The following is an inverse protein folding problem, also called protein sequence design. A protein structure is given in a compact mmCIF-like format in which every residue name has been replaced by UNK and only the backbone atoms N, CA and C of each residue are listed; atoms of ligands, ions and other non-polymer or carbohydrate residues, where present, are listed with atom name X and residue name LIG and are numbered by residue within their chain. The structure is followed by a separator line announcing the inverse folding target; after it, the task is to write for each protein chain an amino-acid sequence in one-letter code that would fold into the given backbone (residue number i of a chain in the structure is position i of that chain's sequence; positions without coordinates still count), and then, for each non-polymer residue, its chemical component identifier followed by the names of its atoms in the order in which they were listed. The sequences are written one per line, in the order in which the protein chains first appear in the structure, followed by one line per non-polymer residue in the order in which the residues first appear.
data_IF_928291818031
#
_entry.id   IF_928291818031
#
_cell.length_a   1.000
_cell.length_b   1.000
_cell.length_c   1.000
_cell.angle_alpha   90.00
_cell.angle_beta   90.00
_cell.angle_gamma   90.00
#
_symmetry.space_group_name_H-M   'P 1'
#
loop_
_entity.id
_entity.type
_entity.pdbx_description
1 polymer ?
#
# COMPACT_ATOMS: atom_id res chain seq x y z
N UNK A 1 -8.07 1.77 -24.87
CA UNK A 1 -9.05 0.98 -23.65
C UNK A 1 -8.98 -0.32 -23.00
N UNK A 2 -8.65 -1.07 -23.90
CA UNK A 2 -8.70 -2.28 -23.13
C UNK A 2 -7.34 -2.62 -22.47
N UNK A 3 -6.01 -2.38 -22.38
CA UNK A 3 -5.08 -2.52 -21.97
C UNK A 3 -5.09 -1.95 -20.38
N UNK A 4 -6.17 -1.43 -19.75
CA UNK A 4 -6.35 -0.82 -18.17
C UNK A 4 -6.87 -1.94 -17.49
N UNK A 5 -8.08 -2.92 -18.14
CA UNK A 5 -8.57 -3.76 -17.27
C UNK A 5 -7.72 -4.86 -16.98
N UNK A 6 -7.30 -6.05 -17.54
CA UNK A 6 -6.10 -7.08 -17.17
C UNK A 6 -5.06 -6.34 -16.39
N UNK A 7 -4.68 -5.19 -16.06
CA UNK A 7 -3.27 -4.33 -15.31
C UNK A 7 -4.40 -3.69 -14.23
N UNK A 8 -5.60 -3.51 -13.89
CA UNK A 8 -6.57 -3.10 -12.54
C UNK A 8 -6.31 -4.67 -11.72
N UNK A 9 -6.54 -5.34 -12.66
CA UNK A 9 -6.74 -6.81 -11.99
C UNK A 9 -5.39 -7.23 -10.97
N UNK A 10 -4.01 -7.17 -11.72
CA UNK A 10 -3.19 -7.26 -11.49
C UNK A 10 -2.14 -6.18 -10.27
N UNK A 11 -2.51 -5.22 -10.51
CA UNK A 11 -2.71 -3.77 -9.64
C UNK A 11 -3.10 -4.46 -8.53
N UNK A 12 -4.51 -4.76 -8.17
CA UNK A 12 -4.81 -4.79 -7.06
C UNK A 12 -4.45 -5.90 -6.15
N UNK A 13 -3.73 -7.35 -7.08
CA UNK A 13 -3.20 -8.50 -6.91
C UNK A 13 -1.60 -7.88 -6.12
N UNK A 14 -1.22 -7.10 -6.65
CA UNK A 14 0.39 -6.87 -6.30
C UNK A 14 -0.40 -5.41 -5.08
N UNK A 15 -0.98 -4.97 -4.85
CA UNK A 15 -1.58 -3.97 -3.56
C UNK A 15 -1.79 -4.65 -2.41
N UNK A 16 -2.36 -6.11 -2.84
CA UNK A 16 -2.82 -7.27 -1.59
C UNK A 16 -1.43 -7.81 -0.88
N UNK A 17 -0.53 -8.09 -2.17
CA UNK A 17 0.57 -8.85 -1.70
C UNK A 17 1.56 -7.58 -0.47
N UNK A 18 1.69 -6.65 -0.99
CA UNK A 18 2.65 -5.31 -0.14
C UNK A 18 1.72 -4.94 0.77
N UNK A 19 0.36 -4.78 0.66
CA UNK A 19 -0.48 -4.77 2.59
C UNK A 19 -0.41 -5.74 3.67
N UNK A 20 0.03 -7.39 2.82
CA UNK A 20 0.23 -7.96 3.31
C UNK A 20 1.35 -8.55 3.52
N UNK A 21 2.48 -7.70 3.37
CA UNK A 21 3.88 -7.69 4.24
C UNK A 21 4.16 -6.23 5.14
N UNK A 22 3.38 -5.54 4.84
CA UNK A 22 3.12 -4.36 5.44
C UNK A 22 2.52 -4.53 6.97
N UNK A 23 1.88 -5.13 6.88
CA UNK A 23 0.71 -5.67 7.97
C UNK A 23 2.07 -6.90 8.83
N UNK A 24 2.12 -7.84 8.29
CA UNK A 24 2.67 -9.07 9.02
C UNK A 24 4.64 -8.47 9.60
N UNK A 25 5.12 -7.52 8.70
CA UNK A 25 6.36 -6.93 9.50
C UNK A 25 5.85 -5.82 10.38
N UNK A 26 4.98 -5.03 10.37
CA UNK A 26 4.32 -4.24 11.38
C UNK A 26 3.51 -5.37 12.60
N UNK A 27 2.94 -6.29 12.69
CA UNK A 27 2.13 -6.93 13.82
C UNK A 27 4.05 -7.80 14.37
N UNK A 28 4.74 -7.99 13.87
CA UNK A 28 5.94 -8.94 14.49
C UNK A 28 6.43 -7.60 15.43
N UNK A 29 6.63 -6.37 15.06
CA UNK A 29 6.69 -5.56 16.34
C UNK A 29 6.40 -4.94 17.59
N UNK A 30 4.58 -5.20 17.15
CA UNK A 30 3.80 -4.72 18.19
C UNK A 30 3.71 -5.80 18.52
N UNK A 31 3.87 -6.83 18.07
CA UNK A 31 3.85 -8.50 19.54
C UNK A 31 4.89 -8.74 20.19
N UNK A 32 6.18 -8.27 19.27
CA UNK A 32 7.29 -8.40 20.31
C UNK A 32 7.50 -7.00 21.67
N UNK A 33 7.04 -5.87 21.25
CA UNK A 33 6.99 -4.89 21.92
C UNK A 33 5.81 -4.96 23.05
N UNK A 34 5.10 -5.84 22.61
CA UNK A 34 3.56 -5.74 23.57
C UNK A 34 2.78 -3.96 23.02
N UNK A 35 3.16 -3.60 22.28
CA UNK A 35 1.87 -2.33 21.57
C UNK A 35 0.84 -1.96 21.22
N UNK A 36 0.25 -1.68 20.95
CA UNK A 36 -1.27 -1.78 20.79
C UNK A 36 -1.29 -0.80 19.34
N UNK A 37 -1.27 -1.68 18.17
CA UNK A 37 -0.47 -0.98 17.25
C UNK A 37 -2.09 -1.17 15.98
N UNK A 38 -1.67 -0.57 14.62
CA UNK A 38 -3.14 -0.94 13.69
C UNK A 38 -2.96 -1.96 13.17
N UNK A 39 -1.35 -3.12 13.26
CA UNK A 39 -1.25 -4.12 12.17
C UNK A 39 -2.33 -5.31 12.92
N UNK A 40 -2.08 -5.39 14.41
CA UNK A 40 -2.82 -6.50 15.30
C UNK A 40 -4.49 -6.22 14.94
N UNK A 41 -5.00 -5.04 15.12
CA UNK A 41 -6.48 -4.59 14.90
C UNK A 41 -6.56 -4.81 13.75
N UNK A 42 -6.11 -4.70 12.66
CA UNK A 42 -6.14 -5.56 11.20
C UNK A 42 -6.59 -6.98 11.21
N UNK A 43 -5.80 -7.66 11.52
CA UNK A 43 -5.34 -9.33 11.75
C UNK A 43 -7.07 -9.52 12.55
N UNK A 44 -6.89 -8.78 14.04
CA UNK A 44 -8.12 -9.63 14.49
C UNK A 44 -9.31 -9.39 13.98
N UNK A 45 -9.74 -8.47 13.16
CA UNK A 45 -10.70 -7.98 12.89
C UNK A 45 -10.97 -8.81 11.19
N UNK A 46 -9.83 -8.91 10.55
CA UNK A 46 -9.85 -10.17 9.50
C UNK A 46 -10.42 -11.63 10.29
N UNK A 47 -9.86 -12.11 11.29
CA UNK A 47 -9.96 -13.30 12.05
C UNK A 47 -11.73 -12.99 12.30
N UNK A 48 -11.99 -11.99 12.89
CA UNK A 48 -13.89 -11.65 13.51
C UNK A 48 -14.67 -11.98 12.20
N UNK A 49 -13.97 -11.80 11.09
CA UNK A 49 -14.62 -11.20 10.08
C UNK A 49 -15.38 -10.21 9.13
N UNK A 50 -14.99 -9.22 10.64
CA UNK A 50 -15.31 -7.68 10.01
C UNK A 50 -14.67 -7.39 8.96
N UNK A 51 -14.76 -7.36 7.75
CA UNK A 51 -14.50 -7.17 6.35
C UNK A 51 -14.02 -5.66 6.50
N UNK A 52 -15.56 -4.58 6.45
CA UNK A 52 -15.47 -3.10 6.92
C UNK A 52 -14.22 -2.23 7.58
N UNK A 53 -13.82 -2.91 8.31
CA UNK A 53 -12.60 -2.85 9.47
C UNK A 53 -11.53 -2.85 8.56
N UNK A 54 -10.84 -4.26 7.97
CA UNK A 54 -10.19 -4.36 7.22
C UNK A 54 -10.18 -3.61 5.74
N UNK A 55 -10.61 -3.58 4.82
CA UNK A 55 -11.28 -2.98 4.13
C UNK A 55 -10.86 -1.07 4.64
N UNK A 56 -10.72 -0.46 5.19
CA UNK A 56 -11.21 0.78 5.70
C UNK A 56 -9.14 1.02 5.89
N UNK A 57 -8.78 -0.06 6.53
CA UNK A 57 -7.44 0.29 6.79
C UNK A 57 -6.85 0.03 5.53
N UNK A 58 -7.13 -1.06 4.68
CA UNK A 58 -6.72 -1.25 3.32
C UNK A 58 -6.85 0.06 2.25
N UNK A 59 -7.95 0.84 2.83
CA UNK A 59 -7.67 2.10 1.85
C UNK A 59 -6.83 3.16 2.38
N UNK A 60 -6.66 3.53 3.80
CA UNK A 60 -6.03 4.66 4.48
C UNK A 60 -4.49 4.39 3.91
N UNK A 61 -3.94 2.53 3.93
CA UNK A 61 -2.32 2.39 3.59
C UNK A 61 -2.38 2.68 1.80
N UNK A 62 -3.50 2.59 1.08
CA UNK A 62 -3.30 2.52 -0.23
C UNK A 62 -3.21 4.28 -0.54
N UNK A 63 -4.09 5.18 0.29
CA UNK A 63 -4.56 6.38 -0.47
C UNK A 63 -2.27 7.31 0.56
N UNK A 64 -2.15 6.67 1.72
CA UNK A 64 -0.55 6.82 2.30
C UNK A 64 0.64 6.43 0.95
N UNK A 65 0.14 4.94 0.21
CA UNK A 65 1.30 4.75 -0.51
C UNK A 65 1.11 5.87 -1.61
N UNK A 66 -0.29 6.18 -2.36
CA UNK A 66 -0.37 6.92 -3.79
C UNK A 66 0.14 8.25 -2.89
N UNK A 67 -0.24 8.98 -1.75
CA UNK A 67 0.28 10.04 -1.72
C UNK A 67 2.33 9.90 -1.51
N UNK A 68 2.48 8.89 -0.97
CA UNK A 68 4.18 8.68 -0.66
C UNK A 68 4.74 8.33 -2.79
N UNK A 69 3.94 8.02 -3.20
CA UNK A 69 4.65 7.99 -4.51
C UNK A 69 4.32 9.20 -5.37
N UNK A 70 3.46 9.91 -4.92
CA UNK A 70 3.36 11.22 -6.12
C UNK A 70 4.66 12.07 -5.54
N UNK A 71 4.39 12.03 -3.90
CA UNK A 71 5.66 12.90 -3.30
C UNK A 71 7.45 12.44 -3.98
N UNK A 72 7.16 11.11 -3.99
CA UNK A 72 8.69 10.38 -4.54
C UNK A 72 8.61 11.34 -6.33
N UNK A 73 7.96 11.06 -7.43
CA UNK A 73 8.11 11.43 -8.31
C UNK A 73 8.24 12.97 -8.43
N UNK A 74 7.50 13.35 -7.52
CA UNK A 74 7.43 15.60 -7.73
C UNK A 74 8.77 15.37 -7.24
N UNK A 75 9.38 14.94 -6.66
CA UNK A 75 11.15 14.63 -5.78
C UNK A 75 12.02 14.57 -7.06
N UNK A 76 11.56 13.32 -7.95
CA UNK A 76 12.40 13.09 -8.55
C UNK A 76 12.01 13.38 -10.25
N UNK A 77 10.90 14.58 -10.40
CA UNK A 77 10.80 15.88 -11.39
C UNK A 77 11.51 16.68 -11.09
N UNK A 78 12.19 16.85 -9.81
CA UNK A 78 12.71 18.45 -9.68
C UNK A 78 14.07 17.64 -8.96
N UNK A 79 14.67 16.32 -8.85
CA UNK A 79 16.14 16.33 -8.52
C UNK A 79 16.40 15.58 -10.14
N UNK A 80 16.01 15.47 -10.84
CA UNK A 80 16.26 14.45 -12.23
C UNK A 80 15.65 15.55 -13.77
N UNK A 81 16.01 16.28 -14.34
CA UNK A 81 16.20 16.64 -15.38
C UNK A 81 16.52 15.49 -16.77
N UNK A 82 16.47 14.63 -16.53
CA UNK A 82 17.29 13.46 -17.79
C UNK A 82 15.93 12.71 -18.46
N UNK A 83 14.78 12.48 -17.19
CA UNK A 83 13.81 11.64 -17.71
C UNK A 83 12.86 12.07 -19.03
N UNK A 84 12.93 13.77 -19.52
CA UNK A 84 12.69 14.50 -20.49
C UNK A 84 12.92 13.87 -21.76
N UNK A 85 14.08 13.10 -21.94
CA UNK A 85 14.99 13.15 -23.11
C UNK A 85 15.05 11.12 -24.06
N UNK A 86 14.28 10.38 -23.20
CA UNK A 86 13.67 8.92 -23.56
C UNK A 86 12.81 8.67 -24.65
N UNK A 87 11.79 10.09 -25.40
CA UNK A 87 11.04 9.87 -26.17
C UNK A 87 11.94 11.16 -27.19
N UNK A 88 13.11 10.70 -27.82
CA UNK A 88 13.18 10.64 -28.98
C UNK A 88 13.45 9.64 -30.48
#
# INVERSE_FOLDING_TARGET
SDALRPSSFSLITMLGIVLGSMIGSTVIVETLFSLPGMGSLIVRAAQQGDMPMVQGAVLVIAVIYVVANGVIDISYGYLDPRSRRAHV
#
